data_IF_297077939133
#
_entry.id   IF_297077939133
#
_cell.length_a   1.000
_cell.length_b   1.000
_cell.length_c   1.000
_cell.angle_alpha   90.00
_cell.angle_beta   90.00
_cell.angle_gamma   90.00
#
_symmetry.space_group_name_H-M   'P 1'
#
loop_
_entity.id
_entity.type
_entity.pdbx_description
1 polymer ?
#
# COMPACT_ATOMS: atom_id res chain seq x y z
N UNK A 1 7.47 14.06 -7.07
CA UNK A 1 6.45 12.57 -8.01
C UNK A 1 5.76 12.13 -7.18
N UNK A 2 5.07 11.79 -7.47
CA UNK A 2 4.41 11.22 -6.72
C UNK A 2 4.68 9.88 -6.56
N UNK A 3 4.84 9.11 -7.62
CA UNK A 3 5.68 7.39 -7.26
C UNK A 3 6.65 7.08 -6.59
N UNK A 4 7.67 8.16 -6.03
CA UNK A 4 8.85 8.19 -5.17
C UNK A 4 8.41 8.50 -3.76
N UNK A 5 6.94 9.61 -3.41
CA UNK A 5 6.57 10.13 -2.73
C UNK A 5 5.78 8.42 -2.04
N UNK A 6 4.81 7.83 -2.44
CA UNK A 6 4.36 6.62 -1.92
C UNK A 6 5.11 5.60 -1.49
N UNK A 7 6.36 5.29 -2.22
CA UNK A 7 7.47 4.15 -2.30
C UNK A 7 8.25 4.48 -0.98
N UNK A 8 8.93 5.93 -0.76
CA UNK A 8 8.88 6.25 0.69
C UNK A 8 8.44 6.04 2.32
N UNK A 9 7.04 6.51 1.92
CA UNK A 9 6.09 5.94 2.67
C UNK A 9 6.04 4.80 2.96
N UNK A 10 6.04 3.75 2.04
CA UNK A 10 5.89 2.57 2.49
C UNK A 10 7.02 1.92 3.07
N UNK A 11 8.21 2.36 2.52
CA UNK A 11 9.35 1.77 3.28
C UNK A 11 9.30 2.61 4.67
N UNK A 12 8.72 3.57 5.10
CA UNK A 12 8.89 4.23 6.56
C UNK A 12 8.19 3.34 7.01
N UNK A 13 6.73 3.52 6.32
CA UNK A 13 5.95 2.09 7.31
C UNK A 13 6.68 0.82 7.70
N UNK A 14 6.86 0.26 6.85
CA UNK A 14 7.52 -0.98 7.04
C UNK A 14 8.52 -1.22 8.18
N UNK A 15 9.11 -0.06 8.22
CA UNK A 15 10.31 0.15 9.18
C UNK A 15 9.78 0.33 10.41
N UNK A 16 8.76 1.36 10.63
CA UNK A 16 7.71 1.32 11.73
C UNK A 16 6.94 0.02 12.30
N UNK A 17 6.57 -0.70 11.77
CA UNK A 17 5.50 -1.53 11.98
C UNK A 17 6.63 -3.37 11.74
N UNK A 18 7.35 -3.48 11.10
CA UNK A 18 8.02 -4.39 10.69
C UNK A 18 8.47 -5.60 11.47
N UNK A 19 9.38 -5.03 12.90
CA UNK A 19 9.23 -6.18 13.79
C UNK A 19 8.05 -6.87 14.23
N UNK A 20 6.98 -5.76 14.75
CA UNK A 20 5.98 -6.39 15.49
C UNK A 20 5.01 -7.35 14.52
N UNK A 21 4.54 -6.91 13.07
CA UNK A 21 3.60 -7.41 12.36
C UNK A 21 4.32 -7.88 10.91
N UNK A 22 5.59 -7.96 10.74
CA UNK A 22 6.20 -7.80 9.54
C UNK A 22 6.03 -7.36 8.27
N UNK A 23 5.20 -5.76 8.86
CA UNK A 23 5.05 -4.55 7.73
C UNK A 23 4.55 -5.12 6.53
N UNK A 24 3.66 -5.83 6.75
CA UNK A 24 2.33 -5.98 5.68
C UNK A 24 1.58 -5.12 4.83
N UNK A 25 1.42 -4.11 5.51
CA UNK A 25 0.67 -3.01 5.56
C UNK A 25 -0.18 -2.85 3.91
N UNK A 26 -0.52 -4.02 3.56
CA UNK A 26 -1.37 -4.21 2.33
C UNK A 26 -2.22 -5.41 2.46
N UNK A 27 -3.39 -5.57 2.39
CA UNK A 27 -4.35 -7.09 2.16
C UNK A 27 -3.41 -8.04 1.39
N UNK A 28 -3.58 -7.57 0.29
CA UNK A 28 -3.38 -8.34 -0.94
C UNK A 28 -1.90 -9.08 -0.88
N UNK A 29 -0.70 -8.67 0.14
CA UNK A 29 0.52 -8.83 0.63
C UNK A 29 0.11 -9.90 1.49
N UNK A 30 -0.98 -9.27 2.59
CA UNK A 30 -1.45 -10.10 3.40
C UNK A 30 -1.84 -11.71 3.24
N UNK A 31 -2.58 -11.72 2.20
CA UNK A 31 -3.52 -12.61 1.62
C UNK A 31 -2.36 -13.31 0.98
N UNK A 32 -1.63 -12.92 -0.13
CA UNK A 32 -0.40 -13.93 -0.51
C UNK A 32 0.78 -14.59 0.31
N UNK A 33 0.99 -14.28 1.19
CA UNK A 33 1.48 -14.64 2.08
C UNK A 33 1.21 -15.55 3.31
N UNK A 34 -0.31 -15.63 3.35
CA UNK A 34 -1.34 -16.85 3.53
C UNK A 34 -1.78 -17.62 3.02
N UNK A 35 -1.68 -17.09 1.59
CA UNK A 35 -1.65 -18.84 0.13
C UNK A 35 -0.39 -19.40 0.70
N UNK A 36 0.87 -18.68 0.34
CA UNK A 36 1.76 -19.68 0.39
C UNK A 36 2.36 -20.10 1.89
N UNK A 37 1.52 -19.74 2.38
CA UNK A 37 1.70 -20.88 3.78
C UNK A 37 2.84 -20.00 4.68
N UNK A 38 3.38 -18.52 4.73
CA UNK A 38 4.10 -17.46 5.36
C UNK A 38 3.69 -17.17 6.80
N UNK A 39 2.01 -17.16 6.32
CA UNK A 39 1.11 -16.47 7.48
C UNK A 39 0.25 -17.41 7.96
N UNK A 40 -0.46 -17.26 9.46
CA UNK A 40 -1.84 -17.88 9.62
C UNK A 40 -3.24 -17.34 9.11
N UNK A 41 -3.78 -18.37 8.02
CA UNK A 41 -5.25 -17.66 8.01
C UNK A 41 -5.71 -16.64 9.16
N UNK A 42 -6.20 -17.54 10.02
CA UNK A 42 -6.75 -17.19 10.87
C UNK A 42 -6.29 -15.33 11.47
N UNK A 43 -5.02 -14.67 11.13
CA UNK A 43 -4.31 -13.11 11.23
C UNK A 43 -5.28 -12.70 10.08
N UNK A 44 -5.59 -13.22 8.83
CA UNK A 44 -5.82 -12.35 7.63
C UNK A 44 -6.75 -11.37 7.91
N UNK A 45 -8.26 -11.66 9.03
CA UNK A 45 -9.35 -10.50 8.71
C UNK A 45 -9.06 -9.30 9.50
N UNK A 46 -7.89 -9.76 10.59
CA UNK A 46 -7.54 -8.76 11.81
C UNK A 46 -6.44 -7.62 11.02
N UNK A 47 -5.66 -8.45 10.16
CA UNK A 47 -5.02 -7.24 9.27
C UNK A 47 -5.75 -6.89 7.97
N UNK A 48 -6.51 -7.21 7.66
CA UNK A 48 -7.46 -6.75 6.50
C UNK A 48 -8.44 -4.96 7.39
N UNK A 49 -8.55 -5.51 8.65
CA UNK A 49 -9.62 -4.75 8.93
C UNK A 49 -8.35 -3.49 9.88
N UNK A 50 -7.36 -3.98 10.48
CA UNK A 50 -6.61 -2.65 10.83
C UNK A 50 -5.84 -2.04 9.51
N UNK A 51 -5.64 -2.28 8.89
CA UNK A 51 -5.24 -1.90 7.30
C UNK A 51 -5.91 -1.18 6.99
N UNK A 52 -7.36 -1.48 6.72
CA UNK A 52 -8.53 -0.67 6.23
C UNK A 52 -8.79 0.93 7.02
N UNK A 53 -8.89 0.29 8.62
CA UNK A 53 -9.07 1.56 9.46
C UNK A 53 -7.97 2.21 9.11
N UNK A 54 -6.68 1.64 9.31
CA UNK A 54 -5.32 2.98 9.13
C UNK A 54 -5.41 3.35 7.76
N UNK A 55 -5.30 2.94 6.62
CA UNK A 55 -5.72 3.74 5.63
C UNK A 55 -7.18 5.18 5.79
N UNK A 56 -8.10 4.45 6.06
CA UNK A 56 -9.21 5.77 6.75
C UNK A 56 -8.69 6.52 7.41
N UNK A 57 -8.00 6.61 8.93
CA UNK A 57 -7.72 7.69 10.00
C UNK A 57 -6.46 8.28 8.77
N UNK A 58 -5.73 7.54 8.04
CA UNK A 58 -4.61 8.57 7.15
C UNK A 58 -4.97 9.23 6.45
N UNK A 59 -6.08 8.91 5.70
CA UNK A 59 -7.00 9.80 4.54
C UNK A 59 -7.68 11.00 5.41
N UNK A 60 -8.41 10.45 6.30
CA UNK A 60 -9.03 11.90 7.51
C UNK A 60 -8.13 12.82 7.65
N UNK A 61 -6.90 12.47 8.04
CA UNK A 61 -5.65 13.09 8.78
C UNK A 61 -5.00 14.30 7.23
N UNK A 62 -4.84 13.53 6.51
CA UNK A 62 -4.81 14.51 4.99
C UNK A 62 -5.56 15.73 4.57
N UNK A 63 -6.95 14.78 4.90
CA UNK A 63 -8.23 15.61 4.23
C UNK A 63 -8.48 16.83 5.42
N UNK A 64 -7.85 16.85 6.57
CA UNK A 64 -8.23 17.76 7.81
C UNK A 64 -6.49 18.78 7.16
N UNK A 65 -5.97 18.38 7.10
CA UNK A 65 -4.34 19.20 6.78
C UNK A 65 -4.63 19.94 5.49
N UNK A 66 -4.73 19.50 4.44
CA UNK A 66 -5.64 20.18 3.20
C UNK A 66 -6.62 20.52 2.79
N UNK A 67 -7.53 20.87 4.10
CA UNK A 67 -9.19 21.36 3.55
C UNK A 67 -9.05 22.53 3.24
N UNK A 68 -8.22 23.32 3.69
CA UNK A 68 -8.44 25.02 2.47
C UNK A 68 -8.30 24.88 1.54
N UNK A 69 -7.04 24.10 0.91
CA UNK A 69 -6.41 23.96 -0.30
C UNK A 69 -7.88 23.15 -1.24
N UNK A 70 -8.37 22.24 -0.46
CA UNK A 70 -9.20 21.13 -1.05
C UNK A 70 -10.59 21.84 -1.56
N UNK A 71 -11.06 22.61 -0.32
CA UNK A 71 -12.23 23.52 -0.51
C UNK A 71 -11.69 24.85 -1.84
N UNK A 72 -10.55 25.54 -1.76
CA UNK A 72 -10.55 26.33 -2.56
C UNK A 72 -10.57 25.56 -4.16
N UNK A 73 -9.88 24.91 -4.41
CA UNK A 73 -9.94 23.69 -5.33
C UNK A 73 -11.36 23.48 -6.16
N UNK A 74 -12.09 22.85 -4.99
CA UNK A 74 -13.55 22.59 -5.09
C UNK A 74 -14.24 24.04 -5.53
N UNK A 75 -14.21 25.29 -5.10
CA UNK A 75 -14.99 26.59 -5.53
C UNK A 75 -14.77 26.95 -6.83
N UNK A 76 -12.87 26.91 -7.24
CA UNK A 76 -12.72 27.09 -8.32
C UNK A 76 -12.93 25.89 -9.54
N UNK A 77 -13.28 24.87 -9.37
CA UNK A 77 -13.26 24.16 -10.47
C UNK A 77 -14.40 23.19 -10.32
N UNK A 78 -15.57 23.42 -9.30
CA UNK A 78 -16.37 23.12 -9.17
C UNK A 78 -16.99 21.26 -9.22
N UNK A 79 -15.93 21.07 -8.62
CA UNK A 79 -15.59 19.88 -8.44
C UNK A 79 -14.77 18.91 -7.05
N UNK A 80 -14.84 17.50 -6.56
CA UNK A 80 -14.19 17.49 -5.68
C UNK A 80 -12.85 16.55 -6.08
N UNK A 81 -11.71 16.70 -5.62
CA UNK A 81 -10.59 15.96 -6.19
C UNK A 81 -10.52 14.37 -5.34
N UNK A 82 -11.56 14.01 -5.12
CA UNK A 82 -11.74 12.76 -4.89
C UNK A 82 -10.30 11.40 -5.66
N UNK A 83 -9.51 11.88 -6.47
CA UNK A 83 -8.48 11.16 -7.03
C UNK A 83 -6.94 11.36 -6.04
N UNK A 84 -7.63 12.23 -4.90
CA UNK A 84 -6.54 12.35 -3.73
C UNK A 84 -6.29 11.11 -3.07
N UNK A 85 -7.35 10.75 -2.70
CA UNK A 85 -7.51 9.20 -1.75
C UNK A 85 -7.94 8.11 -2.52
N UNK A 86 -8.49 7.90 -3.78
CA UNK A 86 -9.07 6.93 -4.49
C UNK A 86 -7.97 6.70 -5.85
N UNK A 87 -8.08 5.46 -6.07
CA UNK A 87 -7.36 5.30 -7.51
C UNK A 87 -8.73 5.31 -8.63
N UNK A 88 -8.59 6.00 -9.75
CA UNK A 88 -9.95 6.16 -10.38
C UNK A 88 -9.49 5.50 -11.97
N UNK A 89 -9.98 4.84 -12.75
CA UNK A 89 -9.57 3.93 -14.00
C UNK A 89 -9.52 5.27 -14.72
N UNK A 90 -8.32 5.51 -15.69
CA UNK A 90 -8.30 6.24 -17.30
C UNK A 90 -9.15 6.12 -18.07
N UNK A 91 -10.25 7.03 -18.72
CA UNK A 91 -11.02 6.98 -19.18
C UNK A 91 -10.80 6.02 -20.88
N UNK A 92 -9.68 5.49 -20.92
CA UNK A 92 -9.39 4.42 -21.88
C UNK A 92 -9.40 2.93 -21.14
N UNK A 93 -9.66 3.02 -20.14
CA UNK A 93 -9.24 1.64 -19.20
C UNK A 93 -10.61 0.68 -19.31
N UNK A 94 -10.77 -0.34 -19.71
CA UNK A 94 -11.93 -1.18 -19.62
C UNK A 94 -11.94 -1.93 -18.02
N UNK A 95 -12.68 -2.51 -17.41
CA UNK A 95 -13.18 -2.93 -16.49
C UNK A 95 -12.46 -3.90 -16.13
N UNK A 96 -12.33 -5.23 -17.11
CA UNK A 96 -11.50 -6.09 -17.42
C UNK A 96 -9.98 -5.75 -17.81
N UNK A 97 -9.48 -4.67 -18.57
CA UNK A 97 -7.97 -5.04 -18.72
C UNK A 97 -7.71 -4.03 -17.55
N UNK A 98 -8.39 -3.42 -16.56
CA UNK A 98 -8.03 -2.63 -15.18
C UNK A 98 -7.82 -3.56 -14.09
N UNK A 99 -8.81 -4.79 -14.32
CA UNK A 99 -8.63 -5.91 -12.98
C UNK A 99 -6.89 -6.56 -13.92
N UNK A 100 -6.85 -6.82 -14.90
CA UNK A 100 -5.53 -7.35 -15.36
C UNK A 100 -4.26 -6.69 -14.68
N UNK A 101 -4.62 -5.18 -15.28
CA UNK A 101 -3.56 -4.16 -14.68
C UNK A 101 -3.10 -4.51 -13.08
N UNK A 102 -4.27 -4.55 -12.61
CA UNK A 102 -4.11 -4.64 -10.87
C UNK A 102 -3.33 -5.83 -10.38
N UNK A 103 -4.52 -6.96 -11.56
CA UNK A 103 -3.87 -8.40 -10.94
C UNK A 103 -2.19 -8.25 -11.12
N UNK A 104 -1.29 -7.64 -12.25
CA UNK A 104 0.03 -8.23 -12.42
C UNK A 104 0.44 -7.15 -11.92
N UNK A 105 -0.07 -5.77 -11.88
CA UNK A 105 1.04 -5.17 -11.09
C UNK A 105 1.05 -5.40 -9.24
N UNK A 106 0.24 -6.17 -8.89
CA UNK A 106 0.04 -6.58 -7.18
C UNK A 106 0.76 -7.76 -7.15
N UNK A 107 0.50 -8.77 -8.15
CA UNK A 107 2.00 -9.76 -8.46
C UNK A 107 3.70 -9.69 -8.50
N UNK A 108 3.80 -8.57 -9.61
CA UNK A 108 4.99 -8.10 -9.34
C UNK A 108 5.65 -7.36 -8.55
N UNK A 109 4.60 -6.59 -7.96
CA UNK A 109 4.95 -6.30 -6.17
C UNK A 109 5.17 -7.62 -4.72
N UNK A 110 4.64 -8.46 -4.81
CA UNK A 110 4.43 -9.75 -4.10
C UNK A 110 5.64 -10.40 -4.46
N UNK A 111 5.79 -10.54 -5.56
CA UNK A 111 6.87 -11.07 -6.41
C UNK A 111 8.60 -10.47 -5.38
N UNK A 112 8.77 -9.04 -5.58
CA UNK A 112 9.89 -8.42 -5.47
C UNK A 112 10.24 -8.09 -3.77
N UNK A 113 8.42 -8.37 -3.14
CA UNK A 113 8.44 -8.74 -1.84
C UNK A 113 9.13 -10.01 -1.23
N UNK A 114 8.87 -10.83 -1.79
CA UNK A 114 9.32 -12.44 -1.67
C UNK A 114 10.59 -12.27 -1.75
N UNK A 115 11.68 -11.29 -2.92
CA UNK A 115 12.87 -11.62 -3.25
C UNK A 115 13.51 -11.04 -2.11
N UNK A 116 12.88 -9.44 -1.87
CA UNK A 116 13.97 -9.14 -0.73
C UNK A 116 13.94 -9.63 0.42
N UNK A 117 12.36 -10.20 0.92
CA UNK A 117 12.28 -11.18 2.52
C UNK A 117 12.89 -12.87 2.26
N UNK A 118 13.59 -12.67 1.21
CA UNK A 118 13.99 -14.38 0.87
C UNK A 118 15.48 -14.43 1.49
N UNK A 119 15.67 -15.33 2.52
CA UNK A 119 17.31 -15.00 3.24
C UNK A 119 18.01 -16.16 2.34
N UNK A 120 17.55 -17.04 1.50
CA UNK A 120 18.27 -18.21 0.70
C UNK A 120 18.29 -17.00 -0.64
N UNK A 121 18.11 -15.69 -0.96
CA UNK A 121 18.13 -14.92 -1.65
C UNK A 121 19.19 -13.90 -1.66
N UNK A 122 19.90 -13.37 -2.78
CA UNK A 122 21.33 -12.38 -1.91
C UNK A 122 20.97 -11.81 -0.92
N UNK A 123 22.02 -12.65 0.26
CA UNK A 123 21.52 -11.88 1.75
C UNK A 123 22.32 -10.67 2.17
N UNK A 124 21.98 -9.52 2.73
CA UNK A 124 22.20 -8.59 3.18
C UNK A 124 23.40 -8.39 3.76
N UNK A 125 24.31 -7.95 3.15
CA UNK A 125 25.93 -8.01 3.80
C UNK A 125 25.63 -7.88 5.33
N UNK A 126 26.55 -8.45 6.19
CA UNK A 126 26.67 -9.05 7.22
C UNK A 126 26.68 -6.64 8.22
N UNK A 127 26.14 -6.27 8.75
CA UNK A 127 26.11 -4.74 8.78
C UNK A 127 24.87 -3.95 8.42
N UNK A 128 24.20 -4.45 7.18
CA UNK A 128 23.34 -3.69 6.97
C UNK A 128 21.69 -3.97 7.40
N UNK A 129 21.74 -4.95 8.02
CA UNK A 129 20.81 -5.58 9.01
C UNK A 129 19.93 -4.25 9.61
N UNK A 130 18.80 -4.12 9.62
CA UNK A 130 18.47 -3.40 10.56
C UNK A 130 18.10 -3.99 12.26
N UNK A 131 18.49 -3.63 12.96
CA UNK A 131 18.36 -3.89 14.95
C UNK A 131 17.37 -4.45 14.65
#
# INVERSE_FOLDING_TARGET
SVNLAFGLAATLGILVCGQVSGGHLNPAVTLALCLLGRSKWRKFPVYFLCQTIGAFFGAGIIFGMYYDAIQKYHIKQNELPYGIFATYPGGHLTTANGFFDQFIGTAALIVCVLAIVDPYNNPIPQGLEAL
#
